data_IF_724301161602
#
_entry.id   IF_724301161602
#
_cell.length_a   1.000
_cell.length_b   1.000
_cell.length_c   1.000
_cell.angle_alpha   90.00
_cell.angle_beta   90.00
_cell.angle_gamma   90.00
#
_symmetry.space_group_name_H-M   'P 1'
#
loop_
_entity.id
_entity.type
_entity.pdbx_description
1 polymer ?
#
# COMPACT_ATOMS: atom_id res chain seq x y z
N UNK A 1 -12.64 16.62 -14.27
CA UNK A 1 -13.54 17.09 -13.00
C UNK A 1 -12.41 17.91 -12.41
N UNK A 2 -11.18 17.53 -11.76
CA UNK A 2 -10.60 18.61 -10.82
C UNK A 2 -9.39 19.18 -11.60
N UNK A 3 -9.01 18.91 -12.64
CA UNK A 3 -8.44 20.29 -13.98
C UNK A 3 -9.60 21.21 -14.03
N UNK A 4 -11.39 21.16 -14.12
CA UNK A 4 -12.45 21.72 -14.38
C UNK A 4 -12.35 23.06 -12.67
N UNK A 5 -12.43 22.64 -11.74
CA UNK A 5 -11.76 23.19 -10.88
C UNK A 5 -11.20 24.71 -10.68
N UNK A 6 -9.27 23.97 -10.94
CA UNK A 6 -8.46 24.93 -10.89
C UNK A 6 -8.77 26.27 -12.04
N UNK A 7 -9.80 25.99 -13.31
CA UNK A 7 -9.66 26.70 -14.35
C UNK A 7 -11.49 27.40 -14.08
N UNK A 8 -11.81 27.11 -13.29
CA UNK A 8 -13.19 27.78 -13.23
C UNK A 8 -13.03 28.74 -12.34
N UNK A 9 -13.44 30.73 -12.75
CA UNK A 9 -13.80 31.82 -12.64
C UNK A 9 -14.86 32.06 -12.12
N UNK A 10 -16.05 30.95 -12.03
CA UNK A 10 -17.42 31.52 -11.30
C UNK A 10 -17.53 30.35 -10.10
N UNK A 11 -17.18 31.21 -8.69
CA UNK A 11 -17.25 30.72 -7.76
C UNK A 11 -18.17 30.00 -7.36
N UNK A 12 -19.39 29.77 -7.53
CA UNK A 12 -20.90 28.90 -7.10
C UNK A 12 -20.46 27.26 -8.22
N UNK A 13 -19.83 27.76 -9.60
CA UNK A 13 -19.49 26.36 -10.28
C UNK A 13 -18.27 25.77 -9.42
N UNK A 14 -17.19 26.44 -9.43
CA UNK A 14 -15.78 25.95 -8.38
C UNK A 14 -16.45 25.05 -7.35
N UNK A 15 -17.22 25.85 -6.39
CA UNK A 15 -17.84 25.70 -5.35
C UNK A 15 -18.51 24.09 -5.41
N UNK A 16 -19.38 23.96 -6.50
CA UNK A 16 -19.86 22.44 -6.91
C UNK A 16 -18.70 21.64 -7.32
N UNK A 17 -18.14 21.92 -8.17
CA UNK A 17 -16.89 21.14 -8.41
C UNK A 17 -16.28 20.50 -7.36
N UNK A 18 -15.88 21.51 -6.24
CA UNK A 18 -15.56 21.02 -5.27
C UNK A 18 -16.19 20.42 -4.33
N UNK A 19 -17.02 20.47 -4.07
CA UNK A 19 -18.22 19.70 -3.30
C UNK A 19 -18.24 17.78 -4.25
N UNK A 20 -18.49 18.24 -5.41
CA UNK A 20 -18.55 16.83 -6.28
C UNK A 20 -16.89 15.97 -5.84
N UNK A 21 -15.86 17.05 -5.90
CA UNK A 21 -15.13 15.99 -5.58
C UNK A 21 -14.91 15.63 -4.21
N UNK A 22 -15.18 16.60 -3.52
CA UNK A 22 -14.75 15.85 -1.77
C UNK A 22 -15.59 14.55 -1.95
N UNK A 23 -17.15 14.75 -2.28
CA UNK A 23 -17.93 13.33 -1.90
C UNK A 23 -17.01 12.24 -3.35
N UNK A 24 -16.68 11.82 -4.53
CA UNK A 24 -16.40 11.37 -5.10
C UNK A 24 -15.20 10.91 -4.22
N UNK A 25 -14.32 11.83 -3.25
CA UNK A 25 -13.36 11.17 -2.17
C UNK A 25 -13.61 10.61 -1.62
N UNK A 26 -14.92 10.92 -0.73
CA UNK A 26 -15.35 10.10 0.73
C UNK A 26 -15.76 8.54 -0.13
N UNK A 27 -16.42 8.37 -0.70
CA UNK A 27 -16.61 7.46 -1.38
C UNK A 27 -15.78 6.27 -1.48
N UNK A 28 -14.51 6.89 -2.84
CA UNK A 28 -13.50 6.45 -2.56
C UNK A 28 -12.63 5.39 -1.18
N UNK A 29 -12.47 6.54 -0.32
CA UNK A 29 -12.25 6.30 1.10
C UNK A 29 -12.85 5.36 1.86
N UNK A 30 -14.32 4.89 1.63
CA UNK A 30 -14.98 4.24 2.41
C UNK A 30 -14.96 3.20 1.52
N UNK A 31 -14.98 3.04 0.32
CA UNK A 31 -14.35 1.94 -0.75
C UNK A 31 -13.27 1.24 -0.61
N UNK A 32 -12.40 1.87 -0.17
CA UNK A 32 -10.91 1.12 0.36
C UNK A 32 -10.92 1.08 1.31
N UNK A 33 -11.27 1.83 2.33
CA UNK A 33 -11.27 0.93 3.81
C UNK A 33 -11.92 -0.70 3.84
N UNK A 34 -13.24 -0.32 3.74
CA UNK A 34 -14.40 -1.85 3.31
C UNK A 34 -13.55 -2.55 2.31
N UNK A 35 -12.88 -2.75 1.47
CA UNK A 35 -11.85 -3.59 0.58
C UNK A 35 -11.22 -4.13 1.41
N UNK A 36 -9.97 -3.40 1.83
CA UNK A 36 -9.19 -3.64 2.62
C UNK A 36 -9.29 -4.67 3.83
N UNK A 37 -10.36 -3.86 4.95
CA UNK A 37 -10.78 -4.72 5.84
C UNK A 37 -11.81 -6.37 5.55
N UNK A 38 -12.11 -6.35 4.04
CA UNK A 38 -12.72 -7.72 3.86
C UNK A 38 -11.56 -8.79 2.93
N UNK A 39 -10.20 -8.03 2.31
CA UNK A 39 -9.12 -8.75 2.34
C UNK A 39 -8.14 -9.34 3.34
N UNK A 40 -8.09 -8.44 4.37
CA UNK A 40 -7.40 -8.85 5.79
C UNK A 40 -8.11 -10.20 6.19
N UNK A 41 -9.83 -9.63 6.05
CA UNK A 41 -10.36 -11.17 6.59
C UNK A 41 -10.22 -12.27 5.83
N UNK A 42 -10.29 -12.49 5.05
CA UNK A 42 -9.84 -13.31 3.31
C UNK A 42 -8.59 -13.89 3.69
N UNK A 43 -7.32 -13.26 4.03
CA UNK A 43 -6.34 -13.58 4.36
C UNK A 43 -5.92 -14.30 5.75
N UNK A 44 -6.33 -13.46 6.88
CA UNK A 44 -6.40 -13.73 8.44
C UNK A 44 -6.73 -15.04 8.87
N UNK A 45 -8.24 -15.65 7.94
CA UNK A 45 -9.25 -17.04 8.18
C UNK A 45 -8.81 -18.14 7.36
N UNK A 46 -7.90 -17.91 6.39
CA UNK A 46 -7.02 -18.83 5.21
C UNK A 46 -5.45 -19.16 5.85
N UNK A 47 -5.93 -20.55 6.50
CA UNK A 47 -4.34 -21.25 6.59
C UNK A 47 -3.69 -21.37 5.38
N UNK A 48 -4.00 -21.25 4.42
CA UNK A 48 -3.29 -21.38 2.96
C UNK A 48 -2.38 -20.39 2.69
N UNK A 49 -2.77 -19.08 3.57
CA UNK A 49 -1.72 -18.21 3.34
C UNK A 49 -0.85 -17.80 3.86
N UNK A 50 -0.75 -18.77 5.14
CA UNK A 50 0.26 -18.81 6.22
C UNK A 50 1.61 -19.28 5.72
N UNK A 51 3.08 -18.90 5.61
CA UNK A 51 4.10 -19.35 4.79
C UNK A 51 4.51 -18.60 3.37
N UNK A 52 3.11 -18.39 2.44
CA UNK A 52 3.36 -17.32 1.46
C UNK A 52 4.15 -16.66 1.52
N UNK A 53 4.91 -16.67 0.76
CA UNK A 53 5.78 -14.98 -0.08
C UNK A 53 5.06 -13.85 -0.48
N UNK A 54 3.59 -14.24 -1.04
CA UNK A 54 3.04 -13.00 -1.90
C UNK A 54 1.67 -13.32 -1.46
N UNK A 55 0.97 -12.35 -1.56
CA UNK A 55 -0.44 -12.14 -1.01
C UNK A 55 -1.35 -11.81 -2.28
N UNK A 56 -1.82 -12.62 -2.97
CA UNK A 56 -3.06 -12.54 -4.18
C UNK A 56 -4.36 -12.72 -3.95
N UNK A 57 -4.75 -11.50 -4.09
CA UNK A 57 -6.57 -11.52 -3.53
C UNK A 57 -7.48 -11.19 -4.58
N UNK A 58 -8.54 -11.98 -4.46
CA UNK A 58 -9.50 -11.52 -5.68
C UNK A 58 -11.08 -11.62 -5.29
N UNK A 59 -11.70 -10.76 -5.78
CA UNK A 59 -13.14 -10.33 -5.37
C UNK A 59 -13.81 -9.66 -6.54
N UNK A 60 -15.07 -10.26 -7.36
CA UNK A 60 -15.30 -9.47 -8.44
C UNK A 60 -16.16 -8.03 -8.29
N UNK A 61 -16.50 -7.71 -7.43
CA UNK A 61 -17.58 -6.49 -6.27
C UNK A 61 -16.98 -5.79 -6.18
N UNK A 62 -15.06 -5.82 -5.71
CA UNK A 62 -14.20 -4.80 -5.30
C UNK A 62 -14.01 -3.49 -6.63
N UNK A 63 -13.98 -2.32 -6.25
CA UNK A 63 -14.00 -1.47 -7.06
C UNK A 63 -12.57 -1.12 -7.77
N UNK A 64 -12.44 -1.52 -8.74
CA UNK A 64 -11.24 -1.16 -9.62
C UNK A 64 -10.45 0.01 -9.56
N UNK A 65 -10.70 1.19 -8.98
CA UNK A 65 -10.27 2.66 -8.65
C UNK A 65 -9.44 2.47 -7.39
N UNK A 66 -9.68 1.63 -6.75
CA UNK A 66 -8.71 1.63 -5.16
C UNK A 66 -8.22 0.32 -5.30
N UNK A 67 -8.30 -0.80 -5.93
CA UNK A 67 -7.15 -1.88 -5.77
C UNK A 67 -5.82 -1.98 -5.45
N UNK A 68 -5.12 -0.43 -6.07
CA UNK A 68 -3.98 -0.50 -5.79
C UNK A 68 -3.61 0.54 -4.41
N UNK A 69 -4.67 1.37 -3.93
CA UNK A 69 -4.51 1.59 -2.59
C UNK A 69 -4.80 0.73 -1.11
N UNK A 70 -5.41 -0.36 -1.86
CA UNK A 70 -5.69 -1.52 -1.13
C UNK A 70 -4.52 -2.38 -1.18
N UNK A 71 -3.83 -2.78 -2.26
CA UNK A 71 -2.67 -3.72 -2.47
C UNK A 71 -1.40 -2.73 -1.38
N UNK A 72 -1.20 -1.53 -1.28
CA UNK A 72 -0.24 -1.14 -0.61
C UNK A 72 -0.69 -1.24 0.79
N UNK A 73 -1.80 -1.05 1.41
CA UNK A 73 -2.26 -1.58 2.61
C UNK A 73 -2.14 -2.56 3.19
N UNK A 74 -2.09 -3.63 2.53
CA UNK A 74 -2.06 -5.53 2.47
C UNK A 74 -0.53 -5.11 2.73
N UNK A 75 0.46 -4.66 2.30
CA UNK A 75 1.86 -4.71 2.12
C UNK A 75 2.08 -4.34 3.89
N UNK A 76 1.37 -3.21 4.28
CA UNK A 76 1.79 -2.58 5.50
C UNK A 76 1.82 -4.11 6.98
N UNK A 77 0.24 -4.52 6.35
CA UNK A 77 -0.23 -5.69 7.02
C UNK A 77 1.01 -7.08 7.36
N UNK A 78 1.37 -7.32 6.00
CA UNK A 78 1.81 -8.85 5.65
C UNK A 78 3.35 -8.58 4.76
N UNK A 79 3.86 -7.42 4.83
CA UNK A 79 5.52 -7.27 3.67
C UNK A 79 5.48 -7.95 3.33
N UNK A 80 5.10 -8.09 1.88
CA UNK A 80 5.18 -9.72 0.85
C UNK A 80 4.71 -8.93 -0.28
N UNK A 81 5.39 -9.20 -1.52
CA UNK A 81 4.32 -8.79 -2.46
C UNK A 81 3.10 -8.59 -2.86
N UNK A 82 2.14 -8.06 -3.31
CA UNK A 82 0.78 -8.15 -3.17
C UNK A 82 0.24 -7.56 -4.58
N UNK A 83 -0.99 -8.62 -5.04
CA UNK A 83 -1.82 -8.15 -5.95
C UNK A 83 -3.37 -8.10 -5.41
N UNK A 84 -3.75 -7.17 -6.10
CA UNK A 84 -5.08 -6.80 -5.57
C UNK A 84 -5.73 -7.21 -6.94
N UNK A 85 -7.28 -8.15 -6.93
CA UNK A 85 -7.61 -8.32 -8.44
C UNK A 85 -9.04 -8.25 -8.46
N UNK A 86 -9.77 -7.80 -9.05
CA UNK A 86 -10.89 -7.13 -9.52
C UNK A 86 -11.93 -7.52 -10.99
N UNK A 87 -13.24 -7.82 -10.76
CA UNK A 87 -13.86 -8.17 -12.42
C UNK A 87 -13.60 -6.44 -13.08
N UNK A 88 -13.32 -6.36 -13.80
CA UNK A 88 -13.21 -5.14 -14.60
C UNK A 88 -14.01 -5.35 -16.54
N UNK A 89 -15.76 -5.65 -16.35
CA UNK A 89 -16.06 -6.08 -17.46
C UNK A 89 -16.09 -7.46 -17.55
N UNK A 90 -15.87 -8.27 -18.76
CA UNK A 90 -15.48 -9.76 -19.25
C UNK A 90 -13.84 -10.01 -18.57
N UNK A 91 -13.01 -9.21 -18.17
CA UNK A 91 -11.76 -9.80 -17.76
C UNK A 91 -11.43 -9.09 -16.16
N UNK A 92 -10.47 -9.81 -15.46
CA UNK A 92 -10.06 -9.50 -14.50
C UNK A 92 -9.09 -8.48 -14.34
N UNK A 93 -9.26 -7.66 -13.66
CA UNK A 93 -8.07 -6.27 -13.28
C UNK A 93 -7.64 -6.30 -12.09
N UNK A 94 -6.25 -6.16 -12.55
CA UNK A 94 -5.36 -6.07 -11.04
C UNK A 94 -4.44 -4.81 -10.79
N UNK A 95 -4.13 -4.72 -9.90
CA UNK A 95 -3.09 -3.76 -9.18
C UNK A 95 -1.95 -4.57 -8.40
N UNK A 96 -0.95 -4.70 -8.80
CA UNK A 96 0.27 -4.88 -8.03
C UNK A 96 1.08 -4.31 -7.70
N UNK A 97 2.04 -4.45 -6.15
CA UNK A 97 2.71 -3.63 -5.34
C UNK A 97 3.84 -4.41 -4.94
N UNK A 98 4.98 -3.97 -4.39
CA UNK A 98 6.18 -4.72 -3.90
C UNK A 98 6.62 -3.98 -2.86
N UNK A 99 7.54 -4.69 -1.79
CA UNK A 99 8.45 -4.32 -0.88
C UNK A 99 9.37 -3.78 -1.96
N UNK A 100 9.92 -2.79 -1.10
CA UNK A 100 11.11 -2.58 -1.52
C UNK A 100 12.71 -3.08 -1.71
N UNK A 101 13.25 -3.12 -2.45
CA UNK A 101 14.07 -3.97 -3.23
C UNK A 101 14.23 -4.92 -3.70
N UNK A 102 12.86 -5.37 -4.42
CA UNK A 102 12.16 -6.49 -4.85
C UNK A 102 11.69 -6.06 -6.21
N UNK A 103 11.84 -6.67 -7.51
CA UNK A 103 11.50 -6.50 -8.99
C UNK A 103 10.23 -6.77 -9.52
N UNK A 104 8.68 -6.12 -9.08
CA UNK A 104 7.70 -6.74 -9.12
C UNK A 104 7.54 -6.93 -10.38
N UNK A 105 8.35 -6.14 -11.34
CA UNK A 105 8.14 -6.28 -13.11
C UNK A 105 8.06 -7.03 -13.61
N UNK A 106 9.53 -7.59 -13.39
CA UNK A 106 9.94 -9.09 -13.75
C UNK A 106 9.25 -10.39 -13.29
N UNK A 107 8.59 -10.21 -12.12
CA UNK A 107 8.41 -11.29 -11.47
C UNK A 107 6.71 -11.45 -12.11
N UNK A 108 5.94 -10.49 -12.47
CA UNK A 108 4.54 -10.06 -13.18
C UNK A 108 5.04 -10.97 -14.79
N UNK A 109 6.05 -10.28 -15.52
CA UNK A 109 6.54 -10.67 -16.69
C UNK A 109 6.89 -12.76 -16.96
N UNK A 110 7.93 -12.88 -15.45
CA UNK A 110 7.91 -14.05 -15.46
C UNK A 110 6.27 -14.77 -15.95
N UNK A 111 5.11 -14.24 -15.33
CA UNK A 111 3.91 -15.25 -14.94
C UNK A 111 3.41 -14.53 -16.81
N UNK A 112 3.46 -14.01 -17.13
CA UNK A 112 2.74 -13.29 -19.08
C UNK A 112 2.02 -14.48 -19.50
N UNK A 113 2.15 -15.36 -19.43
CA UNK A 113 1.78 -16.72 -20.29
C UNK A 113 0.30 -17.16 -19.28
N UNK A 114 -0.10 -16.45 -18.12
CA UNK A 114 -1.03 -16.09 -17.89
C UNK A 114 -1.99 -14.77 -17.74
N UNK A 115 -1.48 -13.79 -18.48
CA UNK A 115 -2.16 -12.41 -18.56
C UNK A 115 -2.63 -12.11 -19.70
N UNK A 116 -3.31 -11.60 -20.31
CA UNK A 116 -3.66 -10.40 -21.49
C UNK A 116 -2.90 -9.06 -21.60
N UNK A 117 -2.70 -8.79 -20.30
CA UNK A 117 -1.64 -7.13 -20.86
C UNK A 117 -0.96 -7.12 -19.35
N UNK A 118 -0.08 -6.23 -19.23
CA UNK A 118 0.22 -6.24 -18.05
C UNK A 118 1.69 -5.13 -18.30
N UNK A 119 2.04 -4.02 -17.55
CA UNK A 119 2.61 -2.87 -17.13
C UNK A 119 2.86 -1.73 -16.18
N UNK A 120 3.87 -1.73 -15.59
CA UNK A 120 4.51 -0.88 -14.81
C UNK A 120 5.78 -0.89 -13.90
N UNK A 121 6.86 -0.65 -13.41
CA UNK A 121 8.08 -0.63 -13.46
C UNK A 121 8.20 -1.49 -11.95
N UNK A 122 9.11 -1.02 -11.56
CA UNK A 122 9.97 -1.91 -10.45
C UNK A 122 9.26 -2.57 -8.98
N UNK A 123 8.71 -1.37 -8.55
CA UNK A 123 7.63 -1.11 -7.18
C UNK A 123 5.85 -1.49 -7.67
N UNK A 124 5.74 -1.06 -8.94
CA UNK A 124 3.82 -0.99 -8.87
C UNK A 124 4.11 -1.87 -10.30
N UNK A 125 2.96 -2.25 -10.68
CA UNK A 125 2.54 -3.07 -11.87
C UNK A 125 1.03 -2.95 -12.09
N UNK A 126 0.28 -2.58 -13.47
CA UNK A 126 -0.75 -3.35 -13.09
C UNK A 126 -1.23 -4.26 -14.14
N UNK A 127 -2.29 -4.89 -14.39
CA UNK A 127 -2.43 -6.37 -15.13
C UNK A 127 -3.78 -6.83 -15.37
N UNK A 128 -3.88 -7.50 -16.14
CA UNK A 128 -5.04 -8.16 -16.64
C UNK A 128 -5.38 -9.72 -17.35
N UNK A 129 -6.21 -10.07 -17.07
CA UNK A 129 -5.88 -11.62 -17.33
C UNK A 129 -7.51 -12.23 -17.63
N UNK A 130 -7.80 -13.42 -17.97
CA UNK A 130 -9.03 -14.06 -17.88
C UNK A 130 -9.35 -14.54 -16.55
N UNK A 131 -10.38 -14.56 -16.23
CA UNK A 131 -11.20 -14.95 -14.33
C UNK A 131 -10.38 -16.86 -14.62
N UNK A 132 -10.33 -17.70 -15.66
CA UNK A 132 -9.85 -18.78 -15.65
C UNK A 132 -8.51 -19.16 -15.51
N UNK A 133 -7.57 -17.93 -15.46
CA UNK A 133 -6.37 -17.85 -15.06
C UNK A 133 -5.97 -17.55 -13.49
N UNK A 134 -7.07 -17.04 -12.89
CA UNK A 134 -6.48 -16.48 -11.59
C UNK A 134 -5.73 -17.48 -10.69
N UNK A 135 -6.53 -18.62 -10.50
CA UNK A 135 -5.93 -19.76 -10.10
C UNK A 135 -3.99 -20.32 -10.31
N UNK A 136 -4.28 -19.94 -11.24
CA UNK A 136 -3.13 -20.34 -12.14
C UNK A 136 -1.96 -19.35 -12.04
N UNK A 137 -2.47 -18.14 -11.90
CA UNK A 137 -1.47 -16.90 -11.78
C UNK A 137 -1.03 -16.80 -10.40
N UNK A 138 -1.80 -17.04 -9.34
CA UNK A 138 -1.71 -17.21 -7.87
C UNK A 138 -0.40 -17.95 -7.51
N UNK A 139 -0.46 -19.15 -8.03
CA UNK A 139 0.33 -20.68 -7.48
C UNK A 139 1.51 -20.21 -8.69
N UNK A 140 1.76 -19.75 -10.05
CA UNK A 140 2.82 -19.11 -10.39
C UNK A 140 3.97 -18.03 -10.05
N UNK A 141 2.94 -17.23 -9.67
CA UNK A 141 3.38 -15.69 -9.34
C UNK A 141 3.85 -15.96 -7.98
N UNK A 142 3.75 -16.87 -6.70
CA UNK A 142 4.07 -17.40 -5.34
C UNK A 142 5.00 -18.35 -6.02
N UNK A 143 5.33 -19.11 -6.80
CA UNK A 143 6.39 -20.18 -7.55
C UNK A 143 7.55 -19.19 -7.38
N UNK A 144 7.53 -17.95 -8.56
CA UNK A 144 8.59 -17.22 -9.27
C UNK A 144 8.81 -16.17 -7.63
N UNK A 145 8.04 -15.68 -7.18
CA UNK A 145 8.97 -14.95 -6.07
C UNK A 145 9.89 -15.61 -5.38
N UNK A 146 8.93 -16.88 -5.14
CA UNK A 146 9.16 -17.66 -3.87
C UNK A 146 10.89 -18.14 -4.39
N UNK A 147 11.15 -18.66 -5.61
CA UNK A 147 12.66 -18.81 -5.65
C UNK A 147 13.66 -17.27 -6.19
N UNK A 148 12.88 -15.98 -6.14
CA UNK A 148 13.81 -15.10 -6.80
C UNK A 148 13.87 -13.86 -5.67
N UNK A 149 13.10 -13.92 -4.56
CA UNK A 149 12.85 -12.61 -3.66
C UNK A 149 14.29 -13.41 -2.14
N UNK A 150 15.27 -12.41 -2.35
CA UNK A 150 15.56 -12.63 -0.78
C UNK A 150 14.99 -12.49 0.25
N UNK A 151 15.13 -13.39 1.01
CA UNK A 151 14.33 -13.31 2.70
C UNK A 151 14.87 -12.52 3.06
N UNK A 152 15.71 -11.10 3.36
CA UNK A 152 15.54 -10.26 3.96
C UNK A 152 14.67 -9.28 3.76
N UNK A 153 14.38 -9.00 2.13
CA UNK A 153 13.36 -8.19 1.86
C UNK A 153 12.05 -8.20 1.95
N UNK A 154 11.97 -9.82 3.26
CA UNK A 154 10.54 -9.96 3.49
C UNK A 154 10.38 -9.58 4.96
N UNK A 155 11.40 -8.83 5.31
CA UNK A 155 11.38 -7.97 7.03
C UNK A 155 11.31 -6.67 6.69
N UNK A 156 10.54 -5.94 7.26
CA UNK A 156 9.99 -4.78 7.83
C UNK A 156 11.41 -4.39 8.20
N UNK A 157 12.06 -3.12 7.51
CA UNK A 157 13.12 -2.34 8.14
C UNK A 157 13.04 -1.00 8.78
N UNK A 158 13.11 -0.30 9.98
CA UNK A 158 13.09 0.88 10.15
C UNK A 158 14.42 1.67 10.20
N UNK A 159 14.76 2.05 9.46
CA UNK A 159 15.83 3.33 9.11
C UNK A 159 15.72 4.51 10.11
N UNK A 160 16.81 4.28 11.10
CA UNK A 160 16.63 4.83 12.59
C UNK A 160 18.31 6.54 12.12
N UNK A 161 17.51 7.30 12.15
CA UNK A 161 18.72 8.74 12.13
C UNK A 161 19.29 8.67 13.10
N UNK A 162 19.25 8.72 14.13
CA UNK A 162 19.85 8.84 15.93
C UNK A 162 19.55 8.04 16.91
N UNK A 163 20.31 7.85 17.42
CA UNK A 163 20.15 7.12 18.74
C UNK A 163 20.37 8.78 19.87
N UNK A 164 19.24 9.11 20.27
CA UNK A 164 18.84 10.05 21.50
C UNK A 164 18.32 9.63 22.99
N UNK A 165 18.36 10.44 24.02
CA UNK A 165 18.17 10.29 24.74
C UNK A 165 17.09 10.79 25.34
N UNK A 166 15.87 10.46 26.05
CA UNK A 166 14.76 11.35 26.88
C UNK A 166 14.89 12.40 27.23
N UNK A 167 15.54 13.08 27.48
CA UNK A 167 16.10 14.26 28.23
C UNK A 167 16.96 15.07 26.89
N UNK A 168 17.23 14.42 25.82
CA UNK A 168 17.67 15.38 24.76
C UNK A 168 16.15 16.10 23.48
N UNK A 169 14.90 15.47 23.86
CA UNK A 169 13.67 15.52 23.67
C UNK A 169 13.10 16.92 24.59
N UNK A 170 13.87 18.08 23.75
CA UNK A 170 13.42 19.51 24.38
C UNK A 170 12.72 20.20 23.67
N UNK A 171 11.95 21.08 23.80
CA UNK A 171 10.93 22.17 22.63
C UNK A 171 11.96 22.83 21.47
N UNK A 172 13.11 22.88 22.14
CA UNK A 172 13.93 23.45 20.97
C UNK A 172 14.41 22.54 19.56
N UNK A 173 14.84 21.10 20.88
CA UNK A 173 14.77 20.31 19.08
C UNK A 173 13.76 19.57 18.64
N UNK A 174 12.71 20.01 19.15
CA UNK A 174 11.27 19.54 18.50
C UNK A 174 11.29 20.84 17.39
N UNK A 175 11.21 21.96 17.43
CA UNK A 175 11.33 22.87 16.50
C UNK A 175 12.39 23.48 15.91
N UNK A 176 13.41 22.58 15.80
CA UNK A 176 14.51 22.40 14.69
C UNK A 176 14.03 20.70 14.11
N UNK A 177 13.61 19.81 14.83
CA UNK A 177 13.12 19.03 13.42
C UNK A 177 11.68 19.61 12.50
N UNK A 178 11.18 20.16 13.13
CA UNK A 178 10.21 20.91 12.47
C UNK A 178 10.16 22.19 11.44
N UNK A 179 11.93 22.79 11.80
CA UNK A 179 12.21 23.18 10.88
C UNK A 179 12.93 22.94 9.23
N UNK A 180 12.80 21.07 9.62
CA UNK A 180 13.27 20.09 8.09
C UNK A 180 12.08 20.16 7.32
N UNK A 181 10.65 20.68 7.79
CA UNK A 181 9.29 20.35 7.03
C UNK A 181 9.71 21.25 5.29
N UNK A 182 8.61 20.57 4.72
CA UNK A 182 7.81 19.88 4.58
C UNK A 182 8.55 18.01 4.19
N UNK A 183 8.03 17.13 5.37
CA UNK A 183 8.71 15.68 4.75
C UNK A 183 7.76 15.24 3.59
N UNK A 184 8.57 14.25 3.23
CA UNK A 184 8.00 13.59 1.84
C UNK A 184 9.39 12.79 1.32
N UNK A 185 9.17 12.32 -0.10
CA UNK A 185 10.09 11.59 -0.41
C UNK A 185 11.62 12.25 -0.69
N UNK A 186 12.54 11.94 -0.54
CA UNK A 186 13.95 12.52 -0.67
C UNK A 186 13.97 13.23 0.89
N UNK A 187 13.16 13.54 1.41
CA UNK A 187 13.33 14.68 3.29
C UNK A 187 12.52 13.51 4.28
N UNK A 188 12.50 12.33 4.48
CA UNK A 188 11.83 11.98 5.03
C UNK A 188 11.98 12.12 6.72
N UNK A 189 10.44 12.38 7.68
CA UNK A 189 10.90 12.63 9.08
C UNK A 189 10.97 11.95 9.62
N UNK A 190 12.73 12.27 10.38
CA UNK A 190 13.91 11.54 11.02
C UNK A 190 12.78 10.67 12.09
N UNK A 191 13.58 9.31 11.84
CA UNK A 191 12.92 8.29 13.09
C UNK A 191 14.40 8.34 14.19
N UNK A 192 14.04 8.38 15.54
CA UNK A 192 14.90 8.77 16.53
C UNK A 192 14.56 6.88 17.47
N UNK A 193 15.87 6.85 17.97
CA UNK A 193 15.94 5.20 18.50
C UNK A 193 16.22 5.88 20.11
N UNK A 194 15.38 5.24 21.17
CA UNK A 194 16.62 5.43 22.35
C UNK A 194 16.21 3.97 23.40
N UNK A 195 17.33 3.64 23.69
CA UNK A 195 17.64 2.72 24.38
C UNK A 195 18.00 1.99 25.45
N UNK A 196 17.43 0.93 26.15
CA UNK A 196 17.36 0.35 27.64
C UNK A 196 16.45 1.25 28.57
N UNK A 197 14.96 1.66 28.02
CA UNK A 197 13.85 2.60 28.37
C UNK A 197 13.74 1.34 29.44
N UNK A 198 12.88 1.92 31.14
CA UNK A 198 12.48 1.62 31.89
C UNK A 198 11.10 1.82 32.18
N UNK A 199 9.93 1.34 31.73
CA UNK A 199 8.67 1.65 32.26
C UNK A 199 8.29 2.07 33.85
N UNK A 200 7.64 2.81 34.20
CA UNK A 200 7.94 3.33 35.77
C UNK A 200 6.65 3.11 35.85
N UNK A 201 5.65 2.27 35.30
CA UNK A 201 4.30 2.34 35.94
C UNK A 201 2.98 3.34 35.65
N UNK A 202 3.55 4.86 35.42
CA UNK A 202 2.78 5.88 34.99
C UNK A 202 2.29 5.84 33.63
N UNK A 203 2.98 5.07 32.84
CA UNK A 203 2.20 5.45 30.94
C UNK A 203 1.47 5.14 30.92
N UNK A 204 0.57 6.13 29.82
CA UNK A 204 -0.27 6.19 29.97
C UNK A 204 -0.64 6.21 27.99
N UNK A 205 -1.82 5.83 27.36
CA UNK A 205 -1.60 5.94 25.87
C UNK A 205 -2.78 7.54 25.98
N UNK A 206 -1.80 8.18 24.93
CA UNK A 206 -2.45 9.35 24.74
C UNK A 206 -3.14 9.45 23.26
N UNK A 207 -4.71 9.12 23.40
CA UNK A 207 -5.51 9.38 22.19
C UNK A 207 -5.16 10.72 21.65
N UNK A 208 -4.58 10.47 19.73
CA UNK A 208 -4.62 11.99 19.38
C UNK A 208 -6.57 12.38 19.32
#
# INVERSE_FOLDING_TARGET
KAVQLFIEKDFNKALAFAEMLHNDNTDRKEADLSITEEALSIIGTNAEWTGRKTTVVYKEHWHKGVVGIVASRLIESYYRPTVVLTRSGDIVAGSARSVPGFNLYEAIHACRENLLGYGGHFAAAGLTMLESNVPQFIDQFEAVVTSTIAPHLLIPEIVIDAEINFRDITHNFYNIVQQMEPFGPENMRPVFITRNVTETGFSKVVKE
#
